data_IF_751929332861
#
_entry.id   IF_751929332861
#
_cell.length_a   1.000
_cell.length_b   1.000
_cell.length_c   1.000
_cell.angle_alpha   90.00
_cell.angle_beta   90.00
_cell.angle_gamma   90.00
#
_symmetry.space_group_name_H-M   'P 1'
#
loop_
_entity.id
_entity.type
_entity.pdbx_description
1 polymer ?
#
# COMPACT_ATOMS: atom_id res chain seq x y z
N UNK A 1 7.50 -10.07 51.61
CA UNK A 1 6.98 -10.86 50.59
C UNK A 1 6.14 -9.78 49.73
N UNK A 2 7.12 -8.54 49.11
CA UNK A 2 6.01 -7.89 48.18
C UNK A 2 7.02 -7.19 47.01
N UNK A 3 8.54 -7.45 46.95
CA UNK A 3 9.02 -6.86 45.90
C UNK A 3 9.34 -8.06 44.94
N UNK A 4 9.54 -8.94 45.15
CA UNK A 4 10.23 -10.29 44.36
C UNK A 4 8.79 -10.19 42.94
N UNK A 5 7.53 -10.03 43.33
CA UNK A 5 6.43 -10.04 42.58
C UNK A 5 6.40 -9.04 41.27
N UNK A 6 6.94 -7.77 41.42
CA UNK A 6 6.88 -6.98 40.43
C UNK A 6 7.82 -7.31 39.06
N UNK A 7 9.32 -7.99 39.72
CA UNK A 7 10.48 -8.62 38.82
C UNK A 7 9.93 -9.60 37.70
N UNK A 8 9.20 -10.66 38.35
CA UNK A 8 8.27 -11.83 37.71
C UNK A 8 7.39 -11.11 36.68
N UNK A 9 7.06 -9.93 36.78
CA UNK A 9 5.82 -9.26 35.73
C UNK A 9 6.55 -8.21 34.57
N UNK A 10 7.94 -8.14 34.87
CA UNK A 10 8.56 -7.59 33.71
C UNK A 10 9.43 -8.62 33.23
N UNK A 11 9.69 -9.62 33.86
CA UNK A 11 9.99 -10.94 33.10
C UNK A 11 9.05 -11.54 32.02
N UNK A 12 7.54 -11.56 32.46
CA UNK A 12 7.22 -12.24 31.58
C UNK A 12 6.33 -10.53 30.31
N UNK A 13 6.73 -10.13 30.30
CA UNK A 13 6.38 -8.89 29.12
C UNK A 13 7.70 -8.94 28.02
N UNK A 14 9.11 -9.64 28.41
CA UNK A 14 9.86 -9.74 27.75
C UNK A 14 9.50 -10.82 26.98
N UNK A 15 9.35 -11.90 27.24
CA UNK A 15 9.07 -13.24 26.81
C UNK A 15 8.26 -13.28 25.71
N UNK A 16 7.09 -12.12 25.51
CA UNK A 16 6.22 -12.15 24.29
C UNK A 16 6.30 -11.41 23.17
N UNK A 17 7.92 -11.36 22.75
CA UNK A 17 8.75 -10.48 21.92
C UNK A 17 9.22 -11.11 21.57
N UNK A 18 9.51 -12.11 22.13
CA UNK A 18 11.11 -13.20 21.31
C UNK A 18 10.00 -14.38 20.40
N UNK A 19 9.17 -13.91 20.46
CA UNK A 19 7.98 -15.41 19.25
C UNK A 19 8.11 -14.95 17.62
N UNK A 20 9.33 -14.37 17.33
CA UNK A 20 8.79 -14.10 15.87
C UNK A 20 11.09 -14.17 15.30
N UNK A 21 11.25 -15.28 15.41
CA UNK A 21 12.20 -16.07 14.62
C UNK A 21 11.66 -17.05 13.58
N UNK A 22 10.74 -16.27 12.77
CA UNK A 22 10.04 -16.54 11.42
C UNK A 22 11.02 -17.05 10.67
N UNK A 23 11.23 -18.51 10.27
CA UNK A 23 12.31 -19.02 9.37
C UNK A 23 11.81 -18.48 8.23
N UNK A 24 13.01 -17.85 8.02
CA UNK A 24 13.00 -16.85 6.35
C UNK A 24 12.62 -18.29 5.44
N UNK A 25 11.52 -18.37 5.36
CA UNK A 25 11.24 -19.49 3.81
C UNK A 25 12.34 -18.61 2.99
N UNK A 26 13.07 -19.89 2.44
CA UNK A 26 13.62 -19.33 1.47
C UNK A 26 13.65 -18.75 -0.14
N UNK A 27 12.43 -17.77 -0.09
CA UNK A 27 12.02 -17.70 -1.23
C UNK A 27 12.78 -16.60 -1.91
N UNK A 28 13.59 -15.91 -1.33
CA UNK A 28 14.27 -15.14 -2.41
C UNK A 28 15.35 -15.94 -3.35
N UNK A 29 15.73 -16.95 -2.90
CA UNK A 29 16.38 -17.41 -3.87
C UNK A 29 15.96 -18.33 -4.94
N UNK A 30 14.62 -18.55 -4.93
CA UNK A 30 13.68 -19.23 -5.81
C UNK A 30 13.69 -18.92 -6.80
N UNK A 31 13.57 -19.86 -8.34
CA UNK A 31 13.25 -19.26 -9.50
C UNK A 31 11.80 -19.05 -9.39
N UNK A 32 11.26 -18.30 -10.76
CA UNK A 32 9.93 -17.30 -10.54
C UNK A 32 8.83 -18.33 -10.92
N UNK A 33 8.86 -19.16 -11.34
CA UNK A 33 8.23 -20.33 -11.59
C UNK A 33 7.60 -20.69 -9.90
N UNK A 34 8.65 -22.02 -9.58
CA UNK A 34 8.81 -22.24 -8.29
C UNK A 34 8.31 -21.31 -7.19
N UNK A 35 8.14 -19.81 -7.01
CA UNK A 35 7.59 -18.85 -6.35
C UNK A 35 6.12 -18.99 -6.29
N UNK A 36 5.76 -19.03 -8.13
CA UNK A 36 4.45 -19.02 -8.55
C UNK A 36 3.39 -19.82 -8.03
N UNK A 37 4.38 -20.79 -8.20
CA UNK A 37 3.43 -22.36 -7.77
C UNK A 37 3.53 -22.36 -6.28
N UNK A 38 4.69 -22.35 -5.52
CA UNK A 38 4.44 -22.50 -4.07
C UNK A 38 3.50 -21.59 -3.59
N UNK A 39 3.02 -19.63 -4.12
CA UNK A 39 2.09 -18.61 -3.85
C UNK A 39 0.96 -19.36 -4.08
N UNK A 40 0.95 -20.34 -4.86
CA UNK A 40 -0.99 -20.62 -5.35
C UNK A 40 -0.98 -21.67 -4.43
N UNK A 41 -0.53 -22.14 -4.29
CA UNK A 41 -0.99 -23.13 -3.00
C UNK A 41 -1.40 -23.13 -1.32
N UNK A 42 -0.80 -21.76 -1.32
CA UNK A 42 -1.03 -21.17 -0.05
C UNK A 42 -2.32 -20.77 0.28
N UNK A 43 -2.83 -20.72 1.08
CA UNK A 43 -4.18 -20.14 2.05
C UNK A 43 -3.85 -18.77 2.22
N UNK A 44 -5.00 -18.12 2.09
CA UNK A 44 -5.58 -17.14 1.64
C UNK A 44 -4.80 -15.92 3.16
N UNK A 45 -4.25 -16.70 4.51
CA UNK A 45 -4.05 -16.18 5.24
C UNK A 45 -2.37 -16.22 5.30
N UNK A 46 -1.87 -17.50 4.56
CA UNK A 46 -0.70 -17.32 4.47
C UNK A 46 -0.22 -16.54 3.26
N UNK A 47 -0.84 -16.42 2.61
CA UNK A 47 -0.70 -15.25 1.51
C UNK A 47 -0.41 -13.70 2.15
N UNK A 48 -1.45 -13.48 2.57
CA UNK A 48 -1.60 -11.71 3.51
C UNK A 48 -0.37 -11.72 4.33
N UNK A 49 0.28 -12.68 5.16
CA UNK A 49 1.85 -13.09 6.19
C UNK A 49 2.65 -12.80 4.97
N UNK A 50 2.93 -13.85 4.18
CA UNK A 50 4.15 -13.38 3.24
C UNK A 50 4.19 -12.19 2.33
N UNK A 51 2.80 -11.71 1.52
CA UNK A 51 2.87 -10.05 1.75
C UNK A 51 3.40 -9.32 2.57
N UNK A 52 2.90 -9.34 3.61
CA UNK A 52 3.31 -8.63 4.87
C UNK A 52 4.55 -8.69 5.13
N UNK A 53 5.23 -10.05 5.71
CA UNK A 53 6.79 -9.70 5.62
C UNK A 53 7.54 -9.59 4.50
N UNK A 54 7.41 -9.43 3.19
CA UNK A 54 7.30 -8.80 1.97
C UNK A 54 8.02 -7.18 2.02
N UNK A 55 6.98 -6.41 2.35
CA UNK A 55 7.01 -5.71 2.33
C UNK A 55 7.58 -4.57 3.48
N UNK A 56 7.79 -5.77 4.56
CA UNK A 56 8.91 -5.47 5.77
C UNK A 56 10.08 -4.99 5.60
N UNK A 57 10.38 -6.15 4.86
CA UNK A 57 11.91 -6.76 4.61
C UNK A 57 12.26 -5.94 3.42
N UNK A 58 11.16 -5.41 2.45
CA UNK A 58 11.42 -4.24 1.29
C UNK A 58 12.12 -3.29 2.30
N UNK A 59 10.92 -2.57 2.71
CA UNK A 59 11.44 -1.17 3.87
C UNK A 59 11.89 -1.11 4.41
N UNK A 60 12.59 -2.07 5.12
CA UNK A 60 13.71 -2.27 5.97
C UNK A 60 14.93 -2.00 5.43
N UNK A 61 15.27 -3.06 4.42
CA UNK A 61 16.47 -2.51 3.37
C UNK A 61 16.47 -1.69 2.50
N UNK A 62 15.42 -1.07 2.43
CA UNK A 62 14.85 0.77 1.28
C UNK A 62 15.61 1.50 2.05
N UNK A 63 15.54 1.64 3.67
CA UNK A 63 15.70 2.72 4.48
C UNK A 63 16.80 2.62 5.29
N UNK A 64 17.69 1.29 4.69
CA UNK A 64 18.86 1.02 5.71
C UNK A 64 18.99 0.55 7.32
N UNK A 65 17.67 0.30 7.44
CA UNK A 65 17.65 -0.01 9.28
C UNK A 65 18.47 -0.52 9.79
N UNK A 66 19.44 -0.07 10.55
CA UNK A 66 20.48 -0.41 11.64
C UNK A 66 19.85 -2.06 11.96
N UNK A 67 21.15 -2.71 12.21
CA UNK A 67 20.67 -3.99 12.02
C UNK A 67 20.59 -4.41 13.73
N UNK A 68 21.19 -3.85 14.73
CA UNK A 68 20.54 -3.97 15.98
C UNK A 68 18.89 -3.16 16.55
N UNK A 69 18.61 -2.60 15.14
CA UNK A 69 17.23 -2.20 15.29
C UNK A 69 16.26 -2.87 14.52
N UNK A 70 16.35 -3.51 13.49
CA UNK A 70 15.60 -4.51 12.93
C UNK A 70 14.53 -4.66 13.42
N UNK A 71 14.56 -5.96 14.75
CA UNK A 71 13.24 -6.13 14.96
C UNK A 71 12.41 -5.39 16.41
N UNK A 72 13.09 -4.22 16.67
CA UNK A 72 12.06 -2.64 16.88
C UNK A 72 11.35 -2.32 15.92
N UNK A 73 12.23 -1.83 15.19
CA UNK A 73 11.21 -1.87 13.38
C UNK A 73 10.22 -2.40 12.67
N UNK A 74 10.48 -3.66 13.05
CA UNK A 74 10.02 -4.28 12.59
C UNK A 74 8.18 -4.52 13.22
N UNK A 75 8.54 -4.84 14.82
CA UNK A 75 7.39 -4.46 15.34
C UNK A 75 6.48 -2.62 15.33
N UNK A 76 7.40 -1.78 15.43
CA UNK A 76 6.58 -0.16 15.45
C UNK A 76 6.19 -0.52 14.10
N UNK A 77 6.63 -1.08 12.79
CA UNK A 77 6.44 -0.63 11.42
C UNK A 77 4.76 -1.69 11.32
N UNK A 78 4.88 -2.90 11.77
CA UNK A 78 3.50 -3.66 12.20
C UNK A 78 2.65 -2.93 12.88
N UNK A 79 2.74 -2.31 13.90
CA UNK A 79 2.12 -1.99 14.93
C UNK A 79 1.34 -0.54 14.12
N UNK A 80 1.95 0.11 13.57
CA UNK A 80 1.84 1.03 12.42
C UNK A 80 0.92 1.26 11.24
N UNK A 81 1.39 -0.11 10.85
CA UNK A 81 0.12 -0.72 9.55
C UNK A 81 -0.87 -0.88 9.98
N UNK A 82 -1.24 -2.02 11.20
CA UNK A 82 -2.21 -2.39 11.66
C UNK A 82 -3.25 -1.08 12.50
N UNK A 83 -2.48 -0.44 12.80
CA UNK A 83 -3.14 0.82 13.21
C UNK A 83 -3.89 1.93 11.80
N UNK A 84 -3.39 2.03 10.87
CA UNK A 84 -3.62 2.21 9.72
C UNK A 84 -4.83 1.68 8.99
N UNK A 85 -5.09 0.28 9.18
CA UNK A 85 -6.30 -0.49 8.91
C UNK A 85 -7.15 -0.35 9.75
N UNK A 86 -7.47 -0.05 11.12
CA UNK A 86 -8.20 -0.05 12.18
C UNK A 86 -9.08 1.39 11.79
N UNK A 87 -8.06 2.15 11.67
CA UNK A 87 -8.60 3.50 11.11
C UNK A 87 -9.29 3.36 9.97
N UNK A 88 -9.00 3.01 8.66
CA UNK A 88 -9.61 2.98 7.73
C UNK A 88 -11.13 1.89 7.68
N UNK A 89 -10.73 1.11 8.38
CA UNK A 89 -12.41 -0.31 8.14
C UNK A 89 -12.75 0.29 8.90
N UNK A 90 -13.03 1.31 10.39
CA UNK A 90 -13.85 1.82 10.71
C UNK A 90 -14.74 2.93 9.43
N UNK A 91 -14.04 3.14 8.54
CA UNK A 91 -14.64 4.04 7.34
C UNK A 91 -15.13 3.47 6.27
N UNK A 92 -15.99 2.99 6.25
CA UNK A 92 -16.84 2.33 4.97
C UNK A 92 -17.09 3.26 4.23
N UNK A 93 -16.48 4.14 3.50
CA UNK A 93 -16.91 4.99 2.20
C UNK A 93 -17.90 4.29 1.41
N UNK A 94 -18.99 5.13 1.40
CA UNK A 94 -19.92 4.79 -0.05
C UNK A 94 -19.57 4.93 -1.58
N UNK A 95 -20.02 4.07 -1.89
CA UNK A 95 -19.05 4.06 -3.40
C UNK A 95 -20.43 4.15 -4.43
N UNK A 96 -21.39 4.70 -3.99
CA UNK A 96 -22.65 5.29 -5.02
C UNK A 96 -22.92 6.28 -4.14
N UNK A 97 -22.50 7.43 -4.73
CA UNK A 97 -22.85 8.93 -4.59
C UNK A 97 -23.72 9.01 -5.60
N UNK A 98 -24.47 8.68 -6.39
CA UNK A 98 -25.25 8.74 -7.54
C UNK A 98 -26.86 8.00 -7.32
N UNK A 99 -27.46 9.34 -6.60
CA UNK A 99 -28.83 9.08 -6.08
C UNK A 99 -28.66 9.24 -4.51
N UNK A 100 -27.39 9.95 -4.06
CA UNK A 100 -27.56 10.43 -2.51
C UNK A 100 -28.47 11.65 -2.16
N UNK A 101 -28.82 12.29 -1.83
CA UNK A 101 -29.57 13.60 -1.20
C UNK A 101 -28.29 14.45 -0.40
N UNK A 102 -28.42 15.55 -0.46
CA UNK A 102 -27.09 16.35 -0.25
C UNK A 102 -27.12 16.39 1.15
N UNK A 103 -27.90 16.01 2.02
CA UNK A 103 -27.67 15.83 3.26
C UNK A 103 -27.11 14.34 3.82
N UNK A 104 -27.26 13.66 3.04
CA UNK A 104 -26.11 12.03 3.51
C UNK A 104 -25.15 12.15 2.60
N UNK A 105 -25.14 13.16 1.10
CA UNK A 105 -23.95 13.52 0.56
C UNK A 105 -23.20 14.69 1.46
N UNK A 106 -23.46 15.24 2.27
CA UNK A 106 -22.89 16.37 3.41
C UNK A 106 -22.05 15.19 4.11
N UNK A 107 -22.83 14.39 5.24
CA UNK A 107 -22.41 13.79 6.33
C UNK A 107 -21.00 12.58 5.39
N UNK A 108 -21.12 12.11 4.22
CA UNK A 108 -20.41 11.31 3.64
C UNK A 108 -18.61 12.62 3.38
N UNK A 109 -18.86 13.56 2.76
CA UNK A 109 -18.29 14.88 3.22
C UNK A 109 -17.31 14.41 4.55
N UNK A 110 -18.31 14.78 5.33
CA UNK A 110 -17.75 15.42 6.94
C UNK A 110 -16.93 13.95 7.63
N UNK A 111 -17.42 12.73 7.11
CA UNK A 111 -16.83 11.66 7.30
C UNK A 111 -15.02 11.37 6.64
N UNK A 112 -15.37 12.02 5.44
CA UNK A 112 -14.06 11.57 5.00
C UNK A 112 -12.85 12.74 5.36
N UNK A 113 -13.50 13.91 5.70
CA UNK A 113 -12.61 14.59 6.87
C UNK A 113 -11.72 13.98 8.09
N UNK A 114 -12.97 13.90 8.33
CA UNK A 114 -12.76 12.97 9.70
C UNK A 114 -11.73 11.66 9.57
N UNK A 115 -11.93 10.65 8.79
CA UNK A 115 -10.51 9.94 8.19
C UNK A 115 -9.09 10.73 7.67
N UNK A 116 -9.02 11.58 7.41
CA UNK A 116 -8.33 12.65 6.77
C UNK A 116 -7.15 12.96 8.08
N UNK A 117 -8.01 13.75 9.35
CA UNK A 117 -7.72 13.77 10.78
C UNK A 117 -6.98 12.84 11.47
N UNK A 118 -7.80 11.71 11.01
CA UNK A 118 -7.16 10.10 12.23
C UNK A 118 -6.32 9.64 11.71
N UNK A 119 -5.78 9.26 10.09
CA UNK A 119 -4.76 9.55 9.61
C UNK A 119 -3.73 9.91 9.64
N UNK A 120 -3.51 11.33 9.52
CA UNK A 120 -2.44 12.53 9.71
C UNK A 120 -2.38 12.45 11.28
N UNK A 121 -3.21 12.03 11.98
CA UNK A 121 -2.68 12.25 13.68
C UNK A 121 -2.12 11.09 13.84
N UNK A 122 -2.44 10.06 13.09
CA UNK A 122 -1.76 8.71 13.40
C UNK A 122 -0.31 8.68 12.69
N UNK A 123 -0.12 9.24 11.50
CA UNK A 123 1.05 9.33 10.41
C UNK A 123 2.13 10.29 11.91
N UNK A 124 1.48 11.02 12.75
CA UNK A 124 2.34 12.14 13.89
C UNK A 124 3.09 11.48 14.50
N UNK A 125 1.62 10.98 15.51
CA UNK A 125 2.02 10.02 16.09
C UNK A 125 3.35 8.77 15.97
N UNK A 126 3.08 8.38 15.22
CA UNK A 126 4.29 7.09 14.80
C UNK A 126 5.48 7.60 14.23
N UNK A 127 5.26 8.72 13.58
CA UNK A 127 6.45 9.62 13.15
C UNK A 127 7.87 9.96 14.37
N UNK A 128 6.79 10.56 15.50
CA UNK A 128 7.70 10.24 17.05
C UNK A 128 7.95 9.29 17.42
N UNK A 129 7.76 7.91 16.87
CA UNK A 129 8.07 6.43 17.63
C UNK A 129 9.52 6.10 16.90
N UNK A 130 8.91 6.54 15.61
CA UNK A 130 9.91 6.11 14.60
C UNK A 130 11.22 6.78 14.63
N UNK A 131 11.36 8.06 14.89
CA UNK A 131 12.80 8.79 15.52
C UNK A 131 13.22 8.64 16.27
N UNK A 132 13.03 7.63 17.01
CA UNK A 132 14.11 6.52 18.26
C UNK A 132 14.88 5.38 17.52
N UNK A 133 14.50 5.09 16.46
CA UNK A 133 14.61 4.07 15.45
C UNK A 133 16.03 4.72 14.04
N UNK A 134 14.74 5.40 13.33
CA UNK A 134 15.38 5.72 12.11
C UNK A 134 15.53 7.90 12.40
N UNK A 135 16.26 8.18 11.79
CA UNK A 135 16.62 9.46 10.84
C UNK A 135 15.32 9.97 10.21
N UNK A 136 15.07 12.05 11.00
CA UNK A 136 14.08 12.07 10.12
C UNK A 136 13.79 12.17 8.61
N UNK A 137 14.98 11.67 7.97
CA UNK A 137 14.95 11.96 6.05
C UNK A 137 14.29 10.19 5.77
N UNK A 138 14.65 9.55 6.61
CA UNK A 138 14.32 7.56 6.48
C UNK A 138 12.88 7.05 6.67
N UNK A 139 12.38 8.41 7.93
CA UNK A 139 10.84 8.72 7.91
C UNK A 139 10.49 9.13 6.77
N UNK A 140 10.56 9.84 6.05
CA UNK A 140 9.75 10.92 4.99
C UNK A 140 9.76 10.16 3.68
N UNK A 141 10.98 9.16 3.75
CA UNK A 141 11.22 8.30 2.07
C UNK A 141 9.88 7.33 3.04
N UNK A 142 10.43 6.59 3.51
CA UNK A 142 9.18 5.80 4.06
C UNK A 142 7.67 6.20 4.40
N UNK A 143 6.96 7.07 4.65
CA UNK A 143 6.19 7.55 4.10
C UNK A 143 5.36 8.51 2.87
N UNK A 144 6.53 8.46 2.04
CA UNK A 144 6.48 8.35 0.62
C UNK A 144 6.21 7.00 -0.08
N UNK A 145 6.90 6.30 0.00
CA UNK A 145 7.13 5.05 -0.49
C UNK A 145 5.90 4.22 -0.54
N UNK A 146 5.06 4.18 0.57
CA UNK A 146 3.73 3.70 1.24
C UNK A 146 2.73 3.97 0.03
N UNK A 147 2.64 5.84 -0.04
CA UNK A 147 2.01 6.46 -0.62
C UNK A 147 2.25 5.70 -2.61
N UNK A 148 3.33 5.21 -2.87
CA UNK A 148 3.39 4.99 -4.29
C UNK A 148 3.54 3.28 -4.15
N UNK A 149 3.77 2.56 -3.53
CA UNK A 149 3.09 1.52 -3.12
C UNK A 149 1.77 0.66 -3.43
N UNK A 150 1.15 1.54 -2.26
CA UNK A 150 -0.10 1.47 -2.75
C UNK A 150 -0.93 1.68 -4.09
N UNK A 151 -0.29 3.17 -4.99
CA UNK A 151 -1.02 3.15 -6.13
C UNK A 151 -0.42 2.03 -6.95
N UNK A 152 0.74 1.68 -7.14
CA UNK A 152 1.55 0.52 -8.21
C UNK A 152 0.44 -0.92 -7.87
N UNK A 153 0.26 -0.83 -6.94
CA UNK A 153 -0.86 -2.12 -6.34
C UNK A 153 -2.18 -2.27 -6.65
N UNK A 154 -2.68 -1.13 -6.91
CA UNK A 154 -4.63 -0.86 -7.57
C UNK A 154 -4.22 -0.78 -8.74
N UNK A 155 -3.04 -0.12 -9.63
CA UNK A 155 -2.68 0.16 -11.15
C UNK A 155 -2.55 -1.61 -11.70
N UNK A 156 -1.74 -2.31 -11.12
CA UNK A 156 -1.76 -3.53 -11.54
C UNK A 156 -3.39 -4.67 -11.67
N UNK A 157 -3.88 -4.05 -10.25
CA UNK A 157 -5.53 -4.97 -10.00
C UNK A 157 -6.10 -4.61 -10.93
N UNK A 158 -6.32 -3.51 -11.78
CA UNK A 158 -7.13 -2.84 -12.64
C UNK A 158 -7.10 -3.01 -13.92
N UNK A 159 -5.62 -3.51 -14.63
CA UNK A 159 -5.29 -3.70 -15.66
C UNK A 159 -5.07 -5.13 -15.99
N UNK A 160 -5.22 -6.12 -14.59
CA UNK A 160 -5.15 -7.21 -14.71
C UNK A 160 -7.12 -7.83 -15.14
N UNK A 161 -7.74 -6.69 -14.30
CA UNK A 161 -9.01 -6.69 -14.32
C UNK A 161 -9.73 -6.73 -16.03
N UNK A 162 -9.21 -5.62 -16.67
CA UNK A 162 -9.20 -4.98 -17.59
C UNK A 162 -8.73 -6.27 -18.66
N UNK A 163 -7.88 -6.84 -18.51
CA UNK A 163 -7.56 -8.10 -19.15
C UNK A 163 -8.15 -9.38 -19.12
N UNK A 164 -9.40 -9.26 -18.17
CA UNK A 164 -10.40 -10.45 -18.04
C UNK A 164 -11.20 -11.03 -18.39
N UNK A 165 -11.76 -9.60 -19.59
CA UNK A 165 -12.50 -9.21 -20.01
C UNK A 165 -12.68 -10.20 -21.71
N UNK A 166 -13.36 -11.12 -21.78
CA UNK A 166 -12.53 -11.53 -23.05
C UNK A 166 -13.38 -10.84 -24.16
N UNK A 167 -12.83 -9.88 -25.02
CA UNK A 167 -13.63 -9.22 -26.03
C UNK A 167 -13.66 -9.95 -27.02
N UNK A 168 -15.26 -10.24 -27.42
CA UNK A 168 -16.22 -10.70 -27.87
C UNK A 168 -15.87 -10.69 -29.47
N UNK A 169 -15.29 -11.30 -30.05
CA UNK A 169 -15.05 -11.42 -31.36
C UNK A 169 -16.43 -11.61 -32.60
N UNK A 170 -16.88 -10.39 -31.98
CA UNK A 170 -17.91 -10.05 -33.37
C UNK A 170 -17.30 -9.80 -34.70
N UNK A 171 -17.04 -10.46 -35.40
CA UNK A 171 -16.30 -10.47 -36.94
C UNK A 171 -17.27 -9.54 -37.87
N UNK A 172 -17.45 -8.67 -38.21
CA UNK A 172 -18.17 -7.61 -38.69
C UNK A 172 -17.67 -7.63 -40.17
N UNK A 173 -18.23 -8.13 -40.98
CA UNK A 173 -17.81 -8.14 -43.07
C UNK A 173 -17.62 -7.12 -43.22
N UNK A 174 -16.50 -6.53 -43.59
CA UNK A 174 -15.96 -5.14 -44.59
C UNK A 174 -16.79 -5.24 -45.68
N UNK A 175 -18.14 -4.75 -45.68
CA UNK A 175 -18.44 -4.18 -47.55
C UNK A 175 -17.87 -2.57 -47.82
N UNK A 176 -17.27 -2.97 -48.92
CA UNK A 176 -16.43 -2.33 -49.63
C UNK A 176 -17.14 -1.54 -50.03
N UNK A 177 -17.13 -0.10 -50.26
CA UNK A 177 -18.41 0.91 -50.50
C UNK A 177 -17.72 2.29 -50.95
N UNK A 178 -16.94 2.26 -51.75
CA UNK A 178 -16.42 4.10 -52.29
C UNK A 178 -16.97 5.20 -52.02
N UNK A 179 -16.84 6.11 -51.23
CA UNK A 179 -17.25 7.38 -51.81
C UNK A 179 -16.28 8.44 -51.71
N UNK A 180 -15.26 8.85 -52.16
CA UNK A 180 -14.10 10.45 -51.73
C UNK A 180 -14.95 11.40 -51.81
N UNK A 181 -15.40 12.23 -50.52
CA UNK A 181 -15.38 13.35 -50.36
C UNK A 181 -14.12 14.10 -49.35
N UNK A 182 -13.65 14.94 -49.81
CA UNK A 182 -11.90 15.41 -49.10
C UNK A 182 -12.95 16.95 -48.75
N UNK A 183 -12.90 16.74 -47.59
CA UNK A 183 -12.74 18.30 -46.65
C UNK A 183 -12.04 18.71 -45.91
N UNK A 184 -11.46 20.31 -46.23
CA UNK A 184 -10.24 20.12 -45.29
C UNK A 184 -10.60 21.24 -44.39
N UNK A 185 -9.59 21.15 -42.83
CA UNK A 185 -9.38 21.96 -41.77
C UNK A 185 -10.69 21.95 -40.50
N UNK A 186 -9.73 20.64 -39.41
CA UNK A 186 -9.64 21.54 -37.86
C UNK A 186 -8.97 20.57 -37.38
N UNK A 187 -8.03 21.31 -36.64
CA UNK A 187 -6.69 20.90 -35.76
C UNK A 187 -7.01 19.93 -35.05
N UNK A 188 -6.02 19.08 -34.42
CA UNK A 188 -6.25 18.33 -33.21
C UNK A 188 -6.09 18.89 -32.01
N UNK A 189 -6.67 19.00 -31.70
CA UNK A 189 -6.66 19.53 -30.09
C UNK A 189 -5.38 18.83 -28.93
N UNK A 190 -4.38 19.44 -28.39
CA UNK A 190 -3.73 18.68 -27.75
C UNK A 190 -4.01 18.59 -26.19
N UNK A 191 -4.80 17.45 -25.83
CA UNK A 191 -4.83 16.92 -24.49
C UNK A 191 -3.33 16.72 -23.78
N UNK A 192 -2.99 18.00 -22.82
CA UNK A 192 -1.90 17.73 -21.98
C UNK A 192 -1.96 18.38 -20.82
N UNK A 193 -3.09 16.77 -19.99
CA UNK A 193 -2.82 16.53 -18.57
C UNK A 193 -1.50 15.91 -18.41
N UNK A 194 -0.91 17.48 -17.66
CA UNK A 194 0.47 16.75 -17.29
C UNK A 194 0.72 16.91 -15.74
N UNK A 195 0.68 16.81 -15.11
CA UNK A 195 0.62 16.69 -13.51
C UNK A 195 1.59 15.65 -13.18
N UNK A 196 2.79 16.40 -13.27
CA UNK A 196 4.17 15.48 -13.17
C UNK A 196 4.69 16.62 -11.98
N UNK A 197 5.09 16.63 -10.81
CA UNK A 197 5.92 16.71 -9.93
C UNK A 197 7.02 16.24 -9.97
N UNK A 198 8.53 16.70 -11.01
CA UNK A 198 8.91 16.19 -11.14
C UNK A 198 10.31 17.98 -10.53
N UNK A 199 10.28 16.85 -9.20
CA UNK A 199 11.55 17.69 -8.61
C UNK A 199 12.68 17.16 -8.85
N UNK A 200 13.59 17.50 -9.69
CA UNK A 200 15.04 17.57 -10.04
C UNK A 200 15.55 17.49 -8.55
N UNK A 201 16.41 17.05 -8.27
CA UNK A 201 17.54 17.65 -7.43
C UNK A 201 19.30 16.68 -7.88
N UNK A 202 19.88 17.35 -8.92
CA UNK A 202 20.92 17.22 -9.19
C UNK A 202 22.17 16.72 -8.03
N UNK A 203 22.63 15.85 -7.45
CA UNK A 203 23.93 15.24 -7.22
C UNK A 203 25.07 15.85 -8.01
N UNK A 204 25.98 16.74 -7.45
CA UNK A 204 27.05 16.57 -7.19
C UNK A 204 27.85 15.40 -7.56
#
# INVERSE_FOLDING_TARGET
MKRINLVLSFLALFFLNSLHAQEEKDWRNMKPEQRKDLISKMKPEEKQELLQQFRENMMMEELDVPADKKDDFRTLYNEYQESQKQIKERFKASRNFEGMNDRDAKQELDKSFELGQQLMNNRRKYSEKFQKILKPQQILEMFQNEGMMRTKILERKNDNQNRATPRGESARPQQRGRTLHQTPGSAPGRNNNNNGFRTQSRRP
#
